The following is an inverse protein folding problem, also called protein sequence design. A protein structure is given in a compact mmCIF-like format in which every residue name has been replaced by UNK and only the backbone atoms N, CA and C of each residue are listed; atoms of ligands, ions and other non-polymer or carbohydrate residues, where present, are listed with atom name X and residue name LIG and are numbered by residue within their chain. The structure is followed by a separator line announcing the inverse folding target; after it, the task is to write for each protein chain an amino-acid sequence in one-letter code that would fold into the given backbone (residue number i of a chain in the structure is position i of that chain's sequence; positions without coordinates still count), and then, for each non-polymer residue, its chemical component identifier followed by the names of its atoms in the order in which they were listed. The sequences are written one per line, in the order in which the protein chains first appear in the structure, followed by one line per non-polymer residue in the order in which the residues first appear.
data_IF_560622153296
#
_entry.id   IF_560622153296
#
_cell.length_a   1.000
_cell.length_b   1.000
_cell.length_c   1.000
_cell.angle_alpha   90.00
_cell.angle_beta   90.00
_cell.angle_gamma   90.00
#
_symmetry.space_group_name_H-M   'P 1'
#
loop_
_entity.id
_entity.type
_entity.pdbx_description
1 polymer ?
#
# COMPACT_ATOMS: atom_id res chain seq x y z
N UNK A 1 2.68 8.31 28.49
CA UNK A 1 3.88 7.62 28.75
C UNK A 1 3.80 6.28 29.46
N UNK A 2 3.88 5.32 28.62
CA UNK A 2 3.81 4.02 29.50
C UNK A 2 5.35 3.59 29.65
N UNK A 3 5.48 2.95 31.30
CA UNK A 3 6.13 1.99 31.51
C UNK A 3 6.19 0.67 31.46
N UNK A 4 7.64 0.48 31.06
CA UNK A 4 8.01 -1.58 30.67
C UNK A 4 8.74 -1.71 31.69
N UNK A 5 8.46 -3.03 32.23
CA UNK A 5 9.68 -3.68 32.64
C UNK A 5 10.77 -3.77 32.05
N UNK A 6 10.38 -4.71 30.81
CA UNK A 6 11.28 -5.30 29.66
C UNK A 6 11.10 -5.00 28.31
N UNK A 7 12.04 -4.28 27.17
CA UNK A 7 12.16 -3.82 26.64
C UNK A 7 11.54 -4.70 25.47
N UNK A 8 12.14 -5.89 25.22
CA UNK A 8 11.56 -6.96 24.38
C UNK A 8 10.14 -7.36 24.34
N UNK A 9 9.66 -7.17 25.69
CA UNK A 9 8.01 -7.42 25.62
C UNK A 9 7.10 -6.37 25.21
N UNK A 10 7.87 -4.94 25.46
CA UNK A 10 7.01 -3.80 24.86
C UNK A 10 7.28 -3.98 23.62
N UNK A 11 8.37 -4.19 22.74
CA UNK A 11 8.67 -4.03 21.12
C UNK A 11 7.93 -5.02 20.63
N UNK A 12 7.82 -6.41 21.43
CA UNK A 12 7.32 -7.45 20.29
C UNK A 12 5.51 -7.10 20.37
N UNK A 13 5.09 -6.46 21.09
CA UNK A 13 3.60 -5.72 21.29
C UNK A 13 3.16 -4.71 20.46
N UNK A 14 4.48 -3.80 19.96
CA UNK A 14 4.10 -2.66 19.49
C UNK A 14 4.76 -2.32 18.07
N UNK A 15 5.63 -2.50 17.78
CA UNK A 15 6.88 -3.26 16.69
C UNK A 15 5.97 -2.48 14.91
N UNK A 16 4.97 -3.61 15.26
CA UNK A 16 4.39 -3.41 14.12
C UNK A 16 2.87 -2.43 13.80
N UNK A 17 2.90 -1.95 14.88
CA UNK A 17 1.37 -0.89 15.70
C UNK A 17 1.79 0.62 15.04
N UNK A 18 2.93 0.34 15.17
CA UNK A 18 4.02 2.23 14.58
C UNK A 18 4.26 2.38 13.94
N UNK A 19 4.23 3.75 12.86
CA UNK A 19 4.69 4.41 11.79
C UNK A 19 6.04 4.73 11.39
N UNK A 20 6.88 4.63 12.74
CA UNK A 20 7.93 4.55 12.67
C UNK A 20 8.91 4.40 14.46
N UNK A 21 10.10 3.83 14.63
CA UNK A 21 10.29 3.83 16.08
C UNK A 21 11.87 4.71 16.43
N UNK A 22 11.72 5.48 17.55
CA UNK A 22 12.78 6.25 17.95
C UNK A 22 13.63 5.85 18.92
N UNK A 23 14.62 4.75 18.79
CA UNK A 23 15.13 4.13 19.66
C UNK A 23 16.27 5.25 20.62
N UNK A 24 15.89 5.66 22.13
CA UNK A 24 17.43 6.29 22.89
C UNK A 24 17.86 5.57 23.29
N UNK A 25 19.27 5.56 23.20
CA UNK A 25 20.12 4.40 24.12
C UNK A 25 20.85 4.06 22.81
N UNK A 26 21.73 2.60 23.17
CA UNK A 26 23.26 2.35 22.27
C UNK A 26 22.38 1.00 20.97
N UNK A 27 22.57 1.70 19.82
CA UNK A 27 22.54 0.77 18.72
C UNK A 27 22.63 -0.45 18.78
N UNK A 28 23.61 -1.34 19.37
CA UNK A 28 23.93 -2.44 19.46
C UNK A 28 22.69 -3.41 20.78
N UNK A 29 22.20 -2.01 21.71
CA UNK A 29 20.75 -2.63 21.94
C UNK A 29 19.89 -2.70 21.23
N UNK A 30 19.51 -2.06 20.31
CA UNK A 30 18.37 -1.64 19.78
C UNK A 30 18.24 -2.99 18.36
N UNK A 31 19.67 -3.34 17.86
CA UNK A 31 19.35 -4.45 17.18
C UNK A 31 19.34 -5.87 17.98
N UNK A 32 19.92 -5.79 19.23
CA UNK A 32 19.36 -7.36 19.68
C UNK A 32 18.05 -7.92 19.74
N UNK A 33 17.59 -6.65 20.01
CA UNK A 33 15.84 -6.50 20.98
C UNK A 33 15.15 -6.31 19.32
N UNK A 34 15.63 -5.87 18.82
CA UNK A 34 14.58 -5.66 17.18
C UNK A 34 15.28 -7.12 16.14
N UNK A 35 16.11 -7.84 16.53
CA UNK A 35 16.56 -8.53 15.27
C UNK A 35 15.64 -10.12 14.92
N UNK A 36 14.77 -10.26 16.45
CA UNK A 36 13.55 -11.44 16.55
C UNK A 36 12.54 -10.84 15.93
N UNK A 37 12.46 -9.77 15.62
CA UNK A 37 10.75 -9.02 15.12
C UNK A 37 11.20 -8.96 14.02
N UNK A 38 12.25 -8.55 13.20
CA UNK A 38 12.60 -8.33 11.90
C UNK A 38 11.78 -9.36 10.61
N UNK A 39 11.14 -9.03 10.00
CA UNK A 39 10.45 -9.41 8.68
C UNK A 39 10.78 -9.38 7.63
N UNK A 40 10.47 -7.76 7.14
CA UNK A 40 11.24 -7.72 5.78
C UNK A 40 11.34 -6.13 5.14
N UNK A 41 11.99 -5.27 4.78
CA UNK A 41 12.22 -3.92 4.21
C UNK A 41 10.95 -3.46 3.79
N UNK A 42 9.90 -4.49 3.36
CA UNK A 42 8.86 -3.40 3.42
C UNK A 42 7.52 -3.31 4.24
N UNK A 43 7.68 -4.12 5.24
CA UNK A 43 6.89 -4.31 5.86
C UNK A 43 7.17 -3.88 7.59
N UNK A 44 8.44 -3.68 7.94
CA UNK A 44 9.33 -3.54 8.77
C UNK A 44 9.23 -1.84 9.01
N UNK A 45 8.53 -1.05 9.90
CA UNK A 45 8.83 0.18 10.29
C UNK A 45 10.03 0.67 10.32
N UNK A 46 10.29 1.85 9.79
CA UNK A 46 12.00 2.39 10.44
C UNK A 46 12.60 2.84 11.60
N UNK A 47 13.62 2.42 11.63
CA UNK A 47 13.97 2.59 13.46
C UNK A 47 14.96 3.42 13.31
N UNK A 48 14.82 4.51 14.00
CA UNK A 48 16.18 5.38 14.45
C UNK A 48 16.64 4.85 15.63
N UNK A 49 18.14 5.59 15.98
CA UNK A 49 18.43 5.30 17.07
C UNK A 49 19.34 6.22 17.39
N UNK A 50 18.97 7.01 18.67
CA UNK A 50 19.58 8.51 18.80
C UNK A 50 20.82 7.96 19.50
N UNK A 51 21.93 8.52 20.29
CA UNK A 51 22.60 8.25 21.60
C UNK A 51 22.18 9.29 22.39
N UNK A 52 22.79 8.64 23.81
CA UNK A 52 22.04 9.12 24.87
C UNK A 52 22.61 10.80 25.23
N UNK A 53 23.93 11.07 24.72
CA UNK A 53 23.96 12.88 24.50
C UNK A 53 23.23 13.46 23.13
N UNK A 54 22.50 12.89 22.47
CA UNK A 54 22.07 13.11 21.42
C UNK A 54 22.51 13.71 20.33
N UNK A 55 23.97 13.58 20.14
CA UNK A 55 25.07 13.86 19.28
C UNK A 55 24.67 13.30 17.49
N UNK A 56 23.91 11.99 17.98
CA UNK A 56 24.00 11.38 16.77
C UNK A 56 22.42 10.97 16.46
N UNK A 57 21.26 10.90 15.17
CA UNK A 57 20.38 10.10 14.84
C UNK A 57 20.96 9.42 13.81
N UNK A 58 21.25 7.99 13.89
CA UNK A 58 21.14 6.73 13.39
C UNK A 58 20.32 6.49 12.42
N UNK A 59 20.11 6.17 11.23
CA UNK A 59 19.23 5.70 10.50
C UNK A 59 18.98 3.81 10.63
N UNK A 60 19.08 3.31 11.25
CA UNK A 60 19.40 2.04 11.35
C UNK A 60 18.34 0.92 10.84
N UNK A 61 17.31 1.05 10.67
CA UNK A 61 16.63 -0.34 9.45
C UNK A 61 15.64 0.93 8.84
N UNK A 62 14.95 0.10 8.17
CA UNK A 62 14.29 0.94 6.45
C UNK A 62 14.49 1.92 6.53
N UNK A 63 15.81 2.73 5.92
CA UNK A 63 16.55 4.19 5.81
C UNK A 63 15.98 4.41 4.53
N UNK A 64 15.33 4.07 3.30
CA UNK A 64 15.13 4.13 2.31
C UNK A 64 13.46 3.52 2.03
N UNK A 65 13.11 2.41 2.05
CA UNK A 65 11.50 2.23 2.07
C UNK A 65 10.86 2.96 2.65
N UNK A 66 11.33 2.71 4.21
CA UNK A 66 10.16 3.24 5.42
C UNK A 66 10.54 5.04 5.41
N UNK A 67 10.97 5.32 4.67
CA UNK A 67 11.56 6.56 4.73
C UNK A 67 12.29 7.26 6.15
N UNK A 68 13.30 5.99 6.66
CA UNK A 68 13.86 5.94 7.95
C UNK A 68 15.41 7.48 7.51
N UNK A 69 15.66 7.19 6.62
CA UNK A 69 16.75 8.15 6.32
C UNK A 69 15.92 9.75 6.06
N UNK A 70 15.07 10.25 5.60
CA UNK A 70 14.38 11.35 5.45
C UNK A 70 13.92 11.71 7.40
N UNK A 71 13.40 11.07 8.09
CA UNK A 71 12.66 10.94 8.93
C UNK A 71 14.24 11.34 10.37
N UNK A 72 15.52 10.57 9.91
CA UNK A 72 16.63 10.88 10.45
C UNK A 72 17.30 12.07 10.78
N UNK A 73 17.28 12.75 9.08
CA UNK A 73 17.32 13.91 8.99
C UNK A 73 17.09 15.07 9.80
N UNK A 74 15.23 15.00 9.89
CA UNK A 74 14.36 15.67 10.37
C UNK A 74 14.59 16.30 11.53
N UNK A 75 14.84 14.70 12.79
CA UNK A 75 14.82 14.49 13.90
C UNK A 75 16.23 14.99 14.17
N UNK A 76 17.57 15.15 13.53
CA UNK A 76 18.89 15.59 13.57
C UNK A 76 18.75 17.15 13.43
N UNK A 77 17.63 17.65 12.72
CA UNK A 77 17.60 19.10 12.79
C UNK A 77 17.11 19.68 13.60
N UNK A 78 16.10 19.04 14.59
CA UNK A 78 15.35 19.43 15.51
C UNK A 78 16.43 19.43 16.68
N UNK A 79 17.06 18.39 17.18
CA UNK A 79 17.77 17.89 18.23
C UNK A 79 19.59 18.60 17.88
N UNK A 80 19.61 19.50 17.16
CA UNK A 80 20.61 19.92 16.62
C UNK A 80 21.92 18.80 16.73
N UNK A 81 21.46 17.28 16.01
CA UNK A 81 22.18 16.09 15.90
C UNK A 81 22.81 15.97 14.62
N UNK A 82 24.09 15.41 14.37
CA UNK A 82 24.66 14.61 13.57
C UNK A 82 23.52 13.50 12.68
N UNK A 83 23.13 13.68 11.97
CA UNK A 83 22.31 12.01 10.79
C UNK A 83 23.48 11.35 10.34
N UNK A 84 23.46 10.13 10.92
CA UNK A 84 24.24 8.92 10.23
C UNK A 84 23.12 8.16 9.41
N UNK A 85 23.72 7.95 7.84
CA UNK A 85 23.35 7.53 7.26
C UNK A 85 24.07 6.75 6.21
N UNK A 86 23.77 5.52 6.63
CA UNK A 86 24.76 4.32 5.44
C UNK A 86 24.67 3.63 4.25
N UNK A 87 23.39 4.34 4.31
CA UNK A 87 22.45 3.27 2.56
C UNK A 87 23.39 3.43 1.67
N UNK A 88 24.13 3.20 0.51
CA UNK A 88 25.20 3.31 -0.87
C UNK A 88 24.24 4.15 -1.60
N UNK A 89 23.54 4.61 -2.09
CA UNK A 89 22.85 5.15 -2.49
C UNK A 89 22.89 6.67 -1.97
N UNK A 90 22.77 7.07 -0.54
CA UNK A 90 22.83 8.38 -0.41
C UNK A 90 24.17 8.65 0.24
N UNK A 91 25.42 7.94 -0.29
CA UNK A 91 26.71 7.87 0.32
C UNK A 91 28.02 8.53 -1.57
N UNK A 92 26.87 8.32 -2.69
CA UNK A 92 27.38 8.83 -4.04
C UNK A 92 28.18 10.10 -3.39
N UNK A 93 29.64 10.36 -3.55
CA UNK A 93 30.09 11.78 -3.80
C UNK A 93 29.78 12.18 -4.82
N UNK A 94 29.32 11.94 -6.25
CA UNK A 94 28.81 12.33 -7.46
C UNK A 94 27.36 12.79 -7.31
N UNK A 95 26.91 14.36 -7.17
CA UNK A 95 26.04 14.86 -6.95
C UNK A 95 24.61 14.39 -8.04
N UNK A 96 25.10 12.83 -8.48
CA UNK A 96 23.84 11.97 -9.17
C UNK A 96 23.32 11.11 -7.86
N UNK A 97 22.00 11.46 -7.43
CA UNK A 97 21.56 10.11 -6.63
C UNK A 97 21.48 8.93 -7.80
N UNK A 98 22.13 7.58 -7.58
CA UNK A 98 21.82 6.75 -8.10
C UNK A 98 20.23 6.15 -8.25
N UNK A 99 19.36 6.37 -9.27
CA UNK A 99 18.25 5.66 -9.11
C UNK A 99 17.81 4.57 -8.86
N UNK A 100 17.29 4.70 -7.22
CA UNK A 100 16.68 3.45 -6.38
C UNK A 100 15.14 3.13 -6.65
N UNK A 101 15.03 1.73 -7.63
CA UNK A 101 13.85 1.29 -8.14
C UNK A 101 13.00 1.58 -6.63
N UNK A 102 13.19 1.28 -5.92
CA UNK A 102 12.38 1.14 -4.59
C UNK A 102 11.87 2.51 -3.98
N UNK A 103 12.65 3.53 -4.68
CA UNK A 103 12.24 4.75 -4.38
C UNK A 103 11.72 5.15 -5.19
N UNK A 104 11.45 5.08 -6.80
CA UNK A 104 10.71 5.27 -7.29
C UNK A 104 9.37 4.90 -7.83
N UNK A 105 9.17 3.83 -7.10
CA UNK A 105 8.25 3.07 -6.98
C UNK A 105 7.14 3.71 -5.99
N UNK A 106 7.61 3.51 -4.56
CA UNK A 106 7.44 4.32 -3.33
C UNK A 106 6.90 5.69 -3.75
N UNK A 107 7.90 6.78 -4.43
CA UNK A 107 7.13 8.00 -4.83
C UNK A 107 6.39 8.09 -5.65
N UNK A 108 6.11 7.17 -6.91
CA UNK A 108 5.01 7.04 -7.59
C UNK A 108 3.52 6.46 -6.74
N UNK A 109 3.59 6.17 -5.42
CA UNK A 109 2.80 5.28 -4.78
C UNK A 109 2.23 3.97 -5.02
N UNK A 110 3.35 3.09 -5.71
CA UNK A 110 3.03 2.00 -6.62
C UNK A 110 3.72 0.51 -5.17
N UNK A 111 3.23 -0.46 -5.16
CA UNK A 111 3.43 -1.37 -4.16
C UNK A 111 4.23 -2.34 -4.46
N UNK A 112 5.46 -2.94 -3.90
CA UNK A 112 6.16 -3.89 -4.28
C UNK A 112 5.60 -5.24 -4.21
N UNK A 113 5.61 -6.25 -4.74
CA UNK A 113 4.77 -7.89 -4.54
C UNK A 113 5.63 -8.55 -4.38
N UNK A 114 7.45 -8.32 -5.24
CA UNK A 114 7.88 -9.41 -5.36
C UNK A 114 9.55 -9.10 -4.63
N UNK A 115 9.65 -8.31 -3.84
CA UNK A 115 11.09 -7.91 -2.86
C UNK A 115 11.94 -9.11 -3.64
N UNK A 116 12.07 -10.51 -3.75
CA UNK A 116 13.18 -11.08 -3.96
C UNK A 116 14.00 -10.86 -5.59
N UNK A 117 13.09 -9.81 -6.44
CA UNK A 117 13.09 -9.76 -7.86
C UNK A 117 13.72 -8.90 -7.79
N UNK A 118 13.43 -7.52 -6.61
CA UNK A 118 14.12 -6.36 -6.80
C UNK A 118 15.63 -6.04 -6.91
N UNK A 119 16.24 -6.89 -5.89
CA UNK A 119 17.82 -6.33 -6.31
C UNK A 119 18.55 -6.93 -7.83
N UNK A 120 17.66 -7.92 -8.44
CA UNK A 120 18.57 -8.18 -9.83
C UNK A 120 18.23 -7.02 -10.82
N UNK A 121 16.93 -6.29 -10.63
CA UNK A 121 16.13 -5.36 -11.17
C UNK A 121 16.81 -3.97 -10.79
N UNK A 122 17.55 -4.10 -9.68
CA UNK A 122 18.24 -2.54 -9.72
C UNK A 122 19.82 -3.01 -9.97
N UNK A 123 20.01 -3.84 -10.26
CA UNK A 123 21.60 -4.53 -10.56
C UNK A 123 21.81 -4.54 -11.76
N UNK A 124 20.54 -4.92 -12.73
CA UNK A 124 20.14 -3.91 -14.20
C UNK A 124 20.44 -2.40 -13.93
N UNK A 125 20.10 -1.75 -13.51
CA UNK A 125 19.75 -0.17 -13.37
C UNK A 125 21.52 0.77 -13.48
N UNK A 126 21.89 -0.30 -12.01
CA UNK A 126 23.28 0.17 -11.58
C UNK A 126 24.28 -0.22 -13.03
N UNK A 127 24.01 -0.87 -13.49
CA UNK A 127 24.83 -1.58 -14.89
C UNK A 127 24.28 -0.32 -15.77
N UNK A 128 23.03 0.13 -15.90
CA UNK A 128 23.06 1.01 -17.05
C UNK A 128 21.96 0.50 -18.64
N UNK A 129 21.54 -0.67 -17.93
CA UNK A 129 20.71 -1.41 -18.64
C UNK A 129 19.10 -0.65 -18.42
N UNK A 130 18.02 -0.80 -19.31
CA UNK A 130 16.78 -0.88 -19.52
C UNK A 130 15.98 -2.04 -18.96
N UNK A 131 14.94 -1.60 -17.91
CA UNK A 131 14.08 -2.36 -17.67
C UNK A 131 13.22 -2.77 -18.71
N UNK A 132 12.67 -3.95 -18.83
CA UNK A 132 11.18 -4.25 -19.13
C UNK A 132 10.16 -3.60 -18.60
N UNK A 133 9.41 -2.47 -19.00
CA UNK A 133 7.92 -2.52 -17.81
C UNK A 133 6.90 -2.57 -18.94
N UNK A 134 5.91 -3.43 -18.31
CA UNK A 134 4.61 -3.68 -18.28
C UNK A 134 3.87 -2.54 -17.51
N UNK A 135 3.03 -1.48 -18.36
CA UNK A 135 2.17 -0.79 -17.36
C UNK A 135 1.52 -0.19 -18.21
N UNK A 136 0.18 -1.08 -18.43
CA UNK A 136 -0.88 -0.55 -19.05
C UNK A 136 -1.94 0.19 -18.24
N UNK A 137 -1.48 0.65 -17.12
CA UNK A 137 -1.78 1.22 -16.21
C UNK A 137 -1.53 3.02 -16.13
N UNK A 138 -0.77 3.04 -17.16
CA UNK A 138 0.24 4.16 -16.89
C UNK A 138 0.48 5.05 -16.08
N UNK A 139 0.77 4.21 -14.60
CA UNK A 139 0.73 4.61 -12.88
C UNK A 139 2.44 5.30 -12.90
N UNK A 140 3.38 4.72 -13.62
CA UNK A 140 4.49 5.46 -13.38
C UNK A 140 4.15 6.74 -14.90
N UNK A 141 5.23 7.92 -14.25
CA UNK A 141 5.42 8.82 -15.15
C UNK A 141 5.95 8.88 -16.20
N UNK A 142 5.26 9.83 -17.87
CA UNK A 142 5.99 9.14 -18.57
C UNK A 142 7.88 9.85 -18.73
N UNK A 143 7.70 10.84 -18.19
CA UNK A 143 9.23 10.99 -17.28
C UNK A 143 9.86 10.86 -16.73
N UNK A 144 10.04 9.55 -16.75
CA UNK A 144 10.37 8.51 -15.93
C UNK A 144 11.90 8.50 -16.40
N UNK A 145 13.32 8.44 -16.21
CA UNK A 145 14.57 8.38 -16.80
C UNK A 145 14.23 6.92 -17.95
N UNK A 146 15.14 7.19 -18.83
CA UNK A 146 15.12 6.07 -19.72
C UNK A 146 15.74 5.37 -19.44
N UNK A 147 15.26 4.87 -18.26
CA UNK A 147 15.62 3.29 -17.57
C UNK A 147 14.40 2.09 -17.84
N UNK A 148 13.50 2.90 -18.12
CA UNK A 148 12.44 1.40 -18.78
C UNK A 148 12.23 1.01 -20.26
N UNK A 149 11.83 0.18 -20.89
CA UNK A 149 12.08 -0.11 -21.99
C UNK A 149 10.54 -0.11 -22.04
N UNK A 150 9.30 0.34 -22.06
CA UNK A 150 7.98 0.42 -21.94
C UNK A 150 7.19 -1.32 -23.23
N UNK A 151 6.85 -1.91 -22.66
CA UNK A 151 6.24 -2.68 -23.50
C UNK A 151 4.50 -2.47 -23.99
N UNK A 152 4.15 -2.32 -24.95
CA UNK A 152 2.85 -1.85 -25.45
C UNK A 152 1.82 -3.14 -25.04
N UNK A 153 0.65 -2.85 -24.64
CA UNK A 153 -0.31 -3.45 -23.67
C UNK A 153 -1.76 -2.89 -23.58
N UNK A 154 -2.68 -3.74 -23.75
CA UNK A 154 -4.01 -3.08 -23.31
C UNK A 154 -4.16 -3.54 -21.99
N UNK A 155 -4.87 -2.43 -21.13
CA UNK A 155 -5.13 -2.19 -19.41
C UNK A 155 -6.12 -3.71 -19.32
N UNK A 156 -6.51 -4.43 -19.98
CA UNK A 156 -6.65 -5.94 -19.83
C UNK A 156 -6.84 -6.67 -20.19
N UNK A 157 -4.96 -6.63 -21.20
CA UNK A 157 -4.81 -7.79 -21.51
C UNK A 157 -4.26 -8.55 -20.54
N UNK A 158 -3.10 -9.68 -20.71
CA UNK A 158 -2.93 -10.47 -20.03
C UNK A 158 -1.03 -10.47 -19.64
N UNK A 159 -0.41 -10.12 -18.33
CA UNK A 159 0.98 -10.00 -18.22
C UNK A 159 1.79 -10.66 -19.22
N UNK A 160 3.04 -10.03 -19.44
CA UNK A 160 3.82 -10.95 -20.63
C UNK A 160 4.62 -12.24 -20.26
N UNK A 161 3.84 -13.32 -19.67
CA UNK A 161 4.23 -14.32 -19.28
C UNK A 161 5.31 -15.16 -19.94
N UNK A 162 5.70 -14.85 -21.22
CA UNK A 162 6.39 -15.23 -22.47
C UNK A 162 7.79 -14.97 -22.25
N UNK A 163 7.62 -13.42 -22.08
CA UNK A 163 9.50 -12.94 -21.82
C UNK A 163 9.65 -13.52 -20.77
N UNK A 164 9.50 -13.53 -19.91
CA UNK A 164 10.17 -14.23 -18.61
C UNK A 164 10.83 -14.96 -18.22
N UNK A 165 10.53 -16.35 -19.55
CA UNK A 165 11.68 -17.72 -19.30
C UNK A 165 13.02 -16.95 -19.70
N UNK A 166 13.48 -16.52 -20.97
CA UNK A 166 14.16 -16.25 -21.81
C UNK A 166 15.16 -15.15 -20.69
N UNK A 167 14.47 -14.02 -20.74
CA UNK A 167 15.40 -12.74 -20.09
C UNK A 167 16.17 -12.96 -18.90
N UNK A 168 17.70 -12.63 -18.68
CA UNK A 168 18.15 -12.06 -17.48
C UNK A 168 17.55 -11.01 -16.88
N UNK A 169 17.04 -10.18 -17.28
CA UNK A 169 16.59 -8.78 -16.63
C UNK A 169 14.98 -8.94 -16.13
N UNK A 170 14.34 -9.15 -15.02
CA UNK A 170 13.03 -9.02 -14.58
C UNK A 170 12.56 -8.14 -15.22
N UNK A 171 11.18 -8.10 -15.97
CA UNK A 171 10.29 -7.63 -16.46
C UNK A 171 9.54 -7.12 -15.05
N UNK A 172 9.68 -5.35 -14.89
CA UNK A 172 8.41 -4.82 -14.31
C UNK A 172 7.03 -5.40 -14.79
N UNK A 173 5.83 -5.48 -13.57
CA UNK A 173 4.86 -5.31 -14.55
C UNK A 173 3.76 -4.58 -13.42
N UNK A 174 3.31 -3.66 -13.54
CA UNK A 174 2.49 -2.93 -12.52
C UNK A 174 1.20 -3.00 -12.62
N UNK A 175 -0.11 -3.38 -11.77
CA UNK A 175 -1.20 -3.57 -12.42
C UNK A 175 -1.95 -3.92 -10.82
N UNK A 176 -3.15 -3.44 -11.41
CA UNK A 176 -4.15 -3.56 -9.67
C UNK A 176 -5.20 -5.14 -10.01
N UNK A 177 -4.83 -5.74 -11.15
CA UNK A 177 -5.34 -7.44 -11.41
C UNK A 177 -4.14 -8.01 -10.58
N UNK A 178 -4.39 -9.75 -10.04
CA UNK A 178 -3.39 -10.31 -9.82
C UNK A 178 -2.84 -11.07 -10.87
N UNK A 179 -1.03 -10.84 -11.13
CA UNK A 179 -0.34 -11.19 -11.70
C UNK A 179 -0.16 -13.03 -11.13
N UNK A 180 0.53 -14.05 -12.52
CA UNK A 180 1.49 -15.01 -11.86
C UNK A 180 2.44 -14.57 -11.11
N UNK A 181 2.96 -15.33 -10.15
CA UNK A 181 3.94 -15.27 -9.39
C UNK A 181 5.49 -15.91 -10.32
N UNK A 182 6.03 -15.41 -10.75
CA UNK A 182 7.09 -16.01 -11.39
C UNK A 182 8.44 -15.61 -10.98
N UNK A 183 9.72 -16.10 -11.49
CA UNK A 183 10.80 -15.61 -10.94
C UNK A 183 11.67 -14.55 -11.37
N UNK A 184 10.84 -14.34 -12.53
CA UNK A 184 11.94 -13.10 -13.37
C UNK A 184 10.69 -11.99 -13.64
N UNK A 185 9.73 -11.96 -12.92
CA UNK A 185 8.56 -11.00 -12.71
C UNK A 185 8.33 -9.87 -11.59
N UNK A 186 9.07 -8.95 -11.56
CA UNK A 186 8.72 -7.89 -10.73
C UNK A 186 7.46 -7.29 -10.40
N UNK A 187 6.36 -7.99 -9.90
CA UNK A 187 4.97 -7.70 -9.93
C UNK A 187 4.81 -6.47 -8.86
N UNK A 188 3.93 -5.33 -9.44
CA UNK A 188 3.98 -4.14 -8.67
C UNK A 188 2.61 -3.83 -8.50
N UNK A 189 2.25 -3.96 -7.55
CA UNK A 189 0.92 -3.28 -7.18
C UNK A 189 0.38 -2.01 -7.44
N UNK A 190 -0.93 -1.52 -8.30
CA UNK A 190 -1.40 -0.09 -8.73
C UNK A 190 -2.43 0.21 -7.61
N UNK A 191 -2.25 0.67 -6.82
CA UNK A 191 -3.26 1.20 -6.07
C UNK A 191 -4.85 1.67 -6.78
N UNK A 192 -5.44 1.32 -7.29
CA UNK A 192 -6.53 1.81 -7.86
C UNK A 192 -8.02 1.18 -7.38
N UNK A 193 -7.77 0.19 -6.43
CA UNK A 193 -9.57 0.09 -6.19
C UNK A 193 -9.33 0.39 -5.02
N UNK A 194 -11.20 0.71 -5.02
CA UNK A 194 -11.82 1.11 -3.67
C UNK A 194 -13.00 0.34 -3.69
N UNK A 195 -13.03 -0.29 -2.49
CA UNK A 195 -13.69 -1.40 -2.01
C UNK A 195 -15.03 -1.08 -0.73
N UNK A 196 -15.99 -0.53 -1.35
CA UNK A 196 -17.45 -0.23 -0.99
C UNK A 196 -17.95 -1.32 0.06
N UNK A 197 -18.82 -1.06 1.23
CA UNK A 197 -19.32 -1.78 2.19
C UNK A 197 -20.22 -1.37 2.63
N UNK A 198 -20.96 -2.61 2.96
CA UNK A 198 -22.44 -2.47 3.40
C UNK A 198 -22.82 -3.33 4.48
N UNK A 199 -22.84 -3.34 5.60
CA UNK A 199 -23.02 -4.27 6.58
C UNK A 199 -23.64 -4.36 7.63
N UNK A 200 -24.44 -4.98 8.51
CA UNK A 200 -25.30 -4.97 10.50
C UNK A 200 -24.32 -4.67 10.47
N UNK A 201 -24.80 -4.20 11.87
CA UNK A 201 -24.01 -3.66 13.32
C UNK A 201 -23.21 -5.30 13.92
N UNK A 202 -22.47 -4.65 14.61
CA UNK A 202 -21.93 -6.11 15.13
C UNK A 202 -21.45 -7.19 14.46
N UNK A 203 -21.13 -7.15 13.21
CA UNK A 203 -20.43 -8.62 12.55
C UNK A 203 -19.37 -8.86 13.17
N UNK A 204 -18.55 -10.03 13.00
CA UNK A 204 -18.05 -10.80 13.70
C UNK A 204 -16.37 -10.28 12.63
N UNK A 205 -15.82 -9.41 13.13
CA UNK A 205 -14.57 -9.24 12.19
C UNK A 205 -13.75 -10.27 11.26
N UNK A 206 -13.83 -11.11 11.89
CA UNK A 206 -13.23 -12.18 10.54
C UNK A 206 -14.20 -12.33 9.34
N UNK A 207 -15.65 -12.33 9.74
CA UNK A 207 -16.48 -12.42 8.15
C UNK A 207 -16.25 -11.40 7.56
N UNK A 208 -15.84 -10.26 7.60
CA UNK A 208 -15.09 -9.20 6.40
C UNK A 208 -13.52 -9.54 5.39
N UNK A 209 -12.83 -10.17 6.59
CA UNK A 209 -11.63 -10.79 5.63
C UNK A 209 -11.81 -12.15 5.14
N UNK A 210 -12.50 -12.82 5.10
CA UNK A 210 -12.99 -13.92 4.55
C UNK A 210 -13.84 -13.97 3.04
N UNK A 211 -14.75 -12.48 3.63
CA UNK A 211 -15.67 -12.09 2.49
C UNK A 211 -14.71 -11.36 1.32
N UNK A 212 -13.44 -10.09 1.61
CA UNK A 212 -12.76 -9.69 0.97
C UNK A 212 -12.05 -10.50 0.24
N UNK A 213 -11.51 -11.59 1.00
CA UNK A 213 -10.36 -12.80 0.12
C UNK A 213 -10.89 -13.66 -0.74
N UNK A 214 -12.86 -14.13 -0.61
CA UNK A 214 -13.16 -14.67 -1.44
C UNK A 214 -13.67 -13.98 -2.68
N UNK A 215 -14.08 -12.34 -2.35
CA UNK A 215 -14.21 -11.26 -3.55
C UNK A 215 -13.12 -11.15 -4.18
N UNK A 216 -11.78 -10.81 -3.73
CA UNK A 216 -10.48 -10.58 -4.60
C UNK A 216 -10.14 -11.69 -5.20
N UNK A 217 -10.36 -13.06 -4.96
CA UNK A 217 -9.98 -14.25 -5.55
C UNK A 217 -11.44 -14.52 -6.54
N UNK A 218 -12.26 -14.50 -6.87
CA UNK A 218 -13.00 -15.15 -7.49
C UNK A 218 -12.64 -13.78 -8.67
N UNK A 219 -12.40 -12.40 -8.48
CA UNK A 219 -12.67 -11.83 -9.70
C UNK A 219 -11.06 -10.84 -10.26
N UNK A 220 -10.17 -11.73 -9.92
CA UNK A 220 -8.80 -11.82 -9.79
C UNK A 220 -8.19 -10.67 -9.73
N UNK A 221 -8.35 -10.05 -8.54
CA UNK A 221 -8.18 -8.73 -7.68
C UNK A 221 -6.42 -8.80 -6.83
N UNK A 222 -5.94 -7.89 -7.11
CA UNK A 222 -4.71 -7.71 -6.13
C UNK A 222 -4.76 -6.93 -4.67
N UNK A 223 -5.05 -8.02 -3.67
CA UNK A 223 -5.41 -7.19 -1.91
C UNK A 223 -4.54 -5.86 -2.16
N UNK A 224 -3.47 -5.70 -2.27
CA UNK A 224 -2.24 -4.85 -2.60
C UNK A 224 -2.36 -3.49 -3.26
N UNK A 225 -3.64 -3.73 -4.35
CA UNK A 225 -4.07 -2.78 -5.55
C UNK A 225 -5.18 -1.72 -4.54
N UNK A 226 -5.76 -2.17 -3.32
CA UNK A 226 -6.73 -1.11 -2.24
C UNK A 226 -5.87 0.37 -2.43
N UNK A 227 -6.69 0.61 -2.69
CA UNK A 227 -6.68 2.54 -2.11
C UNK A 227 -7.37 3.01 -1.17
N UNK A 228 -8.25 2.35 -0.76
CA UNK A 228 -9.28 2.81 0.02
C UNK A 228 -10.50 1.92 -0.22
N UNK A 229 -11.08 1.84 1.30
CA UNK A 229 -12.17 1.33 1.78
C UNK A 229 -13.67 2.24 1.89
N UNK A 230 -14.18 2.43 2.17
CA UNK A 230 -15.60 3.14 1.64
C UNK A 230 -17.21 2.49 2.51
N UNK A 231 -17.72 3.18 2.78
CA UNK A 231 -19.02 2.84 3.53
C UNK A 231 -19.83 4.46 3.83
N UNK A 232 -21.58 3.94 4.49
CA UNK A 232 -21.66 4.90 5.11
C UNK A 232 -21.21 5.74 6.50
N UNK A 233 -21.53 6.95 6.54
CA UNK A 233 -20.82 7.74 7.52
C UNK A 233 -21.50 7.24 9.34
N UNK A 234 -22.66 6.50 8.86
CA UNK A 234 -23.27 6.10 10.63
C UNK A 234 -22.20 4.72 10.43
N UNK A 235 -21.08 4.57 9.87
CA UNK A 235 -20.64 3.23 10.17
C UNK A 235 -19.32 3.62 10.68
N UNK A 236 -18.41 4.68 10.50
CA UNK A 236 -17.50 5.06 10.68
C UNK A 236 -16.78 4.69 12.21
N UNK A 237 -17.29 4.04 13.36
CA UNK A 237 -16.64 3.29 13.95
C UNK A 237 -17.26 1.67 14.17
N UNK A 238 -17.48 1.34 13.34
CA UNK A 238 -18.24 -0.21 12.99
C UNK A 238 -16.68 -0.74 13.03
N UNK A 239 -16.90 -2.00 13.87
CA UNK A 239 -15.42 -2.39 14.09
C UNK A 239 -14.72 -3.70 13.04
N UNK A 240 -15.78 -3.82 12.46
CA UNK A 240 -15.71 -4.90 10.93
C UNK A 240 -14.65 -3.99 9.98
N UNK A 241 -15.23 -2.69 10.16
CA UNK A 241 -14.75 -1.76 8.60
C UNK A 241 -13.09 -1.56 9.03
N UNK A 242 -13.13 -0.82 10.56
CA UNK A 242 -11.95 -0.60 10.82
C UNK A 242 -10.94 -1.57 10.85
N UNK A 243 -11.48 -2.66 11.61
CA UNK A 243 -10.79 -4.36 11.19
C UNK A 243 -9.86 -4.41 9.71
N UNK A 244 -10.75 -4.07 8.63
CA UNK A 244 -10.56 -4.52 7.05
C UNK A 244 -10.05 -3.42 7.06
N UNK A 245 -10.37 -2.18 7.25
CA UNK A 245 -9.56 -1.13 6.83
C UNK A 245 -7.47 -1.40 7.16
N UNK A 246 -7.49 -1.47 8.53
CA UNK A 246 -5.99 -1.95 8.69
C UNK A 246 -5.59 -2.91 8.31
N UNK A 247 -6.61 -4.34 8.06
CA UNK A 247 -5.78 -5.72 7.23
C UNK A 247 -5.28 -5.31 5.79
N UNK A 248 -6.02 -4.29 4.94
CA UNK A 248 -6.03 -4.03 3.99
C UNK A 248 -4.84 -2.93 3.40
N UNK A 249 -4.15 -2.00 4.79
CA UNK A 249 -3.15 -1.01 4.77
C UNK A 249 -3.97 0.04 3.91
N UNK A 250 -4.91 0.28 4.00
CA UNK A 250 -5.59 1.38 3.06
C UNK A 250 -6.52 2.47 4.12
N UNK A 251 -6.91 3.64 3.87
CA UNK A 251 -7.73 4.47 4.71
C UNK A 251 -9.25 4.37 4.71
N UNK A 252 -10.50 4.69 5.58
CA UNK A 252 -11.99 4.12 5.36
C UNK A 252 -12.34 5.55 5.09
N UNK A 253 -13.23 5.68 3.63
CA UNK A 253 -13.27 6.84 3.45
C UNK A 253 -15.26 6.42 3.90
N UNK A 254 -15.87 7.72 4.78
CA UNK A 254 -17.37 7.62 4.65
C UNK A 254 -17.97 8.75 4.35
N UNK A 255 -19.33 8.56 3.66
CA UNK A 255 -20.34 9.67 3.35
C UNK A 255 -21.59 9.49 3.80
N UNK A 256 -21.98 10.53 3.93
CA UNK A 256 -23.90 10.84 4.15
C UNK A 256 -24.33 10.08 3.22
N UNK A 257 -25.31 9.58 3.74
CA UNK A 257 -26.47 8.40 3.13
C UNK A 257 -27.21 9.74 2.08
N UNK A 258 -27.27 10.63 2.03
CA UNK A 258 -27.86 11.90 1.17
C UNK A 258 -26.88 11.61 0.01
N UNK A 259 -25.77 11.95 0.11
CA UNK A 259 -24.44 12.02 -0.69
C UNK A 259 -24.45 10.57 -1.39
N UNK A 260 -24.66 9.41 -0.93
CA UNK A 260 -24.14 8.20 -1.34
C UNK A 260 -25.72 8.24 -2.35
N UNK A 261 -27.36 8.37 -2.01
CA UNK A 261 -28.75 8.39 -2.61
C UNK A 261 -28.44 8.72 -3.90
N UNK A 262 -27.70 9.83 -4.35
CA UNK A 262 -27.31 10.88 -5.80
C UNK A 262 -26.66 9.66 -6.73
N UNK A 263 -26.06 8.44 -6.40
CA UNK A 263 -25.08 8.10 -7.36
C UNK A 263 -26.30 7.01 -7.51
N UNK A 264 -26.58 7.06 -9.02
CA UNK A 264 -27.00 5.62 -9.73
C UNK A 264 -25.80 4.79 -9.95
N UNK A 265 -26.91 3.66 -8.92
CA UNK A 265 -26.14 2.38 -8.82
C UNK A 265 -26.84 0.92 -9.58
N UNK A 266 -26.02 0.24 -10.00
CA UNK A 266 -27.01 -0.83 -10.88
C UNK A 266 -27.82 -1.80 -9.88
N UNK A 267 -27.39 -1.58 -8.73
CA UNK A 267 -28.40 -2.68 -7.55
C UNK A 267 -28.60 -1.74 -6.17
N UNK A 268 -29.52 -1.08 -6.39
CA UNK A 268 -30.45 -0.04 -5.66
C UNK A 268 -30.55 -1.42 -4.33
N UNK A 269 -31.01 -0.85 -3.41
CA UNK A 269 -31.61 -1.41 -2.42
C UNK A 269 -32.60 -0.63 -1.63
N UNK A 270 -34.09 -1.03 -1.42
CA UNK A 270 -34.90 -0.89 -0.68
C UNK A 270 -34.54 -0.81 0.59
N UNK A 271 -34.33 -1.71 1.05
CA UNK A 271 -34.03 -1.28 2.61
C UNK A 271 -32.50 -0.48 2.96
N UNK A 272 -31.78 -0.23 1.97
CA UNK A 272 -31.18 1.42 2.44
C UNK A 272 -31.96 2.28 2.44
N UNK A 273 -32.67 2.62 1.30
CA UNK A 273 -33.35 3.59 1.30
C UNK A 273 -34.50 4.48 2.21
N UNK A 274 -35.26 2.92 3.03
CA UNK A 274 -35.82 3.08 4.00
C UNK A 274 -34.97 3.19 5.20
N UNK A 275 -33.87 2.93 5.57
CA UNK A 275 -33.45 2.73 6.62
C UNK A 275 -33.20 4.48 6.77
N UNK A 276 -32.07 4.75 5.31
CA UNK A 276 -31.75 5.95 6.01
C UNK A 276 -32.58 7.25 4.92
N UNK A 277 -34.32 6.89 4.81
CA UNK A 277 -34.90 7.81 4.59
C UNK A 277 -34.74 8.46 2.68
N UNK A 278 -33.99 8.03 2.31
CA UNK A 278 -33.51 8.32 1.01
C UNK A 278 -34.18 7.69 0.01
N UNK A 279 -34.22 7.86 -1.37
CA UNK A 279 -34.37 6.68 -2.51
C UNK A 279 -34.00 5.34 -2.71
N UNK A 280 -34.13 4.75 -3.16
CA UNK A 280 -33.21 3.65 -2.85
C UNK A 280 -32.19 3.94 -3.56
N UNK A 281 -30.93 2.89 -2.67
CA UNK A 281 -29.90 3.41 -3.18
C UNK A 281 -28.65 2.19 -2.92
N UNK A 282 -27.28 1.59 -3.18
CA UNK A 282 -26.55 0.88 -2.75
C UNK A 282 -25.36 1.51 -2.50
N UNK A 283 -25.69 1.32 -0.78
CA UNK A 283 -24.52 1.65 0.37
C UNK A 283 -22.87 1.32 -0.40
N UNK A 284 -22.63 -0.10 -1.01
CA UNK A 284 -21.45 -0.50 -1.18
C UNK A 284 -21.12 0.33 -2.55
N UNK A 285 -22.00 0.22 -3.65
CA UNK A 285 -21.99 0.73 -4.76
C UNK A 285 -21.45 2.07 -5.47
N UNK A 286 -22.72 3.14 -4.58
CA UNK A 286 -22.21 4.28 -4.66
C UNK A 286 -20.90 4.58 -3.84
N UNK A 287 -20.95 4.42 -2.51
CA UNK A 287 -19.26 4.65 -1.11
C UNK A 287 -18.32 4.26 -2.18
N UNK A 288 -18.27 3.19 -3.10
CA UNK A 288 -16.67 2.57 -4.08
C UNK A 288 -16.77 3.94 -4.90
N UNK A 289 -17.65 3.78 -6.23
CA UNK A 289 -17.86 5.20 -6.49
C UNK A 289 -17.27 6.47 -6.30
N UNK A 290 -17.89 6.92 -5.43
CA UNK A 290 -17.66 8.20 -4.46
C UNK A 290 -16.17 8.15 -4.38
N UNK A 291 -15.64 7.32 -3.59
CA UNK A 291 -14.20 7.09 -3.34
C UNK A 291 -13.42 7.14 -4.16
N UNK A 292 -13.75 6.40 -5.55
CA UNK A 292 -12.97 6.13 -6.61
C UNK A 292 -12.57 7.52 -7.36
N UNK A 293 -13.46 8.31 -7.04
CA UNK A 293 -13.73 9.71 -7.87
C UNK A 293 -14.21 9.77 -9.04
N UNK A 294 -14.37 10.72 -9.44
CA UNK A 294 -14.71 11.36 -11.57
C UNK A 294 -14.41 9.91 -12.14
N UNK A 295 -15.08 9.45 -13.02
CA UNK A 295 -14.51 8.67 -14.20
C UNK A 295 -14.22 7.20 -13.85
N UNK A 296 -14.36 6.95 -12.41
CA UNK A 296 -14.70 5.42 -11.83
C UNK A 296 -15.31 4.99 -12.52
N UNK A 297 -15.54 3.64 -12.55
CA UNK A 297 -16.46 2.41 -12.85
C UNK A 297 -16.14 1.38 -12.07
N UNK A 298 -17.20 0.87 -11.88
CA UNK A 298 -17.36 -0.75 -10.97
C UNK A 298 -16.55 -1.89 -12.09
N UNK A 299 -16.06 -2.64 -11.07
CA UNK A 299 -15.22 -3.54 -12.18
C UNK A 299 -15.73 -4.82 -11.26
N UNK A 300 -16.41 -4.76 -9.87
CA UNK A 300 -17.29 -5.80 -9.59
C UNK A 300 -18.76 -5.01 -8.87
N UNK A 301 -19.89 -5.15 -9.33
CA UNK A 301 -20.76 -4.81 -8.89
C UNK A 301 -21.65 -5.50 -7.19
N UNK A 302 -22.01 -5.13 -6.78
CA UNK A 302 -22.86 -5.73 -5.96
C UNK A 302 -22.97 -6.91 -5.47
N UNK A 303 -21.85 -7.54 -4.61
CA UNK A 303 -22.19 -9.06 -4.25
C UNK A 303 -22.74 -8.83 -2.76
N UNK A 304 -23.30 -10.19 -2.44
CA UNK A 304 -24.22 -10.17 -0.80
C UNK A 304 -23.30 -11.51 -0.22
N UNK A 305 -22.69 -11.35 1.26
CA UNK A 305 -22.28 -12.59 1.89
C UNK A 305 -23.23 -12.77 2.85
N UNK A 306 -23.49 -13.73 2.89
CA UNK A 306 -23.63 -14.23 3.99
C UNK A 306 -24.98 -13.64 4.03
N UNK A 307 -25.95 -13.00 3.48
CA UNK A 307 -26.95 -12.12 3.72
C UNK A 307 -26.76 -10.82 5.10
N UNK A 308 -25.53 -10.75 5.44
CA UNK A 308 -25.31 -9.53 6.22
C UNK A 308 -24.14 -8.90 5.87
N UNK A 309 -23.48 -8.74 4.89
CA UNK A 309 -22.80 -7.96 4.00
C UNK A 309 -22.50 -7.94 2.84
N UNK A 310 -22.33 -6.59 2.08
CA UNK A 310 -22.76 -6.53 0.95
C UNK A 310 -21.04 -5.78 0.75
N UNK A 311 -20.35 -6.12 -0.79
CA UNK A 311 -19.31 -5.31 -1.36
C UNK A 311 -19.53 -5.33 -2.61
N UNK A 312 -18.60 -4.10 -3.16
CA UNK A 312 -18.49 -3.59 -4.62
C UNK A 312 -17.47 -3.07 -4.44
N UNK A 313 -16.45 -3.67 -5.97
CA UNK A 313 -15.55 -2.70 -5.83
C UNK A 313 -15.27 -1.39 -7.33
N UNK A 314 -14.59 -0.40 -6.85
CA UNK A 314 -14.65 0.73 -7.97
C UNK A 314 -13.21 0.41 -8.47
N UNK A 315 -12.95 0.97 -9.40
CA UNK A 315 -11.74 1.12 -10.07
C UNK A 315 -11.47 2.48 -10.79
N UNK A 316 -10.45 3.48 -9.58
CA UNK A 316 -10.65 4.66 -10.08
C UNK A 316 -9.84 5.24 -11.66
N UNK A 317 -9.91 6.01 -12.04
CA UNK A 317 -9.94 6.30 -13.59
C UNK A 317 -8.05 6.44 -13.84
N UNK A 318 -7.53 7.07 -12.72
CA UNK A 318 -6.72 7.19 -12.54
C UNK A 318 -5.74 6.56 -11.10
N UNK A 319 -4.48 6.51 -11.20
CA UNK A 319 -3.86 6.09 -9.93
C UNK A 319 -3.71 7.46 -9.49
N UNK A 320 -4.39 7.48 -7.95
CA UNK A 320 -4.08 8.37 -6.84
C UNK A 320 -2.74 8.91 -6.58
N UNK A 321 -2.26 10.18 -7.32
CA UNK A 321 -0.71 10.48 -6.68
C UNK A 321 -0.94 11.24 -5.66
N UNK A 322 -0.22 10.28 -4.54
CA UNK A 322 -0.30 10.71 -3.03
C UNK A 322 0.98 11.83 -2.93
N UNK A 323 0.59 12.96 -2.84
CA UNK A 323 1.02 14.45 -2.68
C UNK A 323 1.67 13.77 -1.56
N UNK A 324 3.08 13.82 -0.82
CA UNK A 324 3.60 13.71 0.26
C UNK A 324 3.51 14.81 0.87
#
# INVERSE_FOLDING_TARGET
MHAFQHLQDCLTQEYHRHAAHIFLGAAGIAVRVLAPLLRHKGEDPPVLVLDPAGRFVISLICGHWGGGNALARHIARLVGAMPVITTASDSSTNNVTPLTLDLLLRDAGLRILDWGCLPKAQAALLEGRTLPLWDPCHALPEATPPAFNRLTCDEDGPPPTDMTRTSPIPISAAHWRRMPKTKNLLRIAVPRLYVGLGCRKNLPQDVAVTALEELFAANNLEPRAVAGLASVEEKWEEPLLLFAAARLHAPLFVFAAATLAQYDTPHPSQAAGHRFGQKDFSVCEAAALLAAGQGSRLVVSKQTYKRCLTLAVALAAQHPQFSI
#
